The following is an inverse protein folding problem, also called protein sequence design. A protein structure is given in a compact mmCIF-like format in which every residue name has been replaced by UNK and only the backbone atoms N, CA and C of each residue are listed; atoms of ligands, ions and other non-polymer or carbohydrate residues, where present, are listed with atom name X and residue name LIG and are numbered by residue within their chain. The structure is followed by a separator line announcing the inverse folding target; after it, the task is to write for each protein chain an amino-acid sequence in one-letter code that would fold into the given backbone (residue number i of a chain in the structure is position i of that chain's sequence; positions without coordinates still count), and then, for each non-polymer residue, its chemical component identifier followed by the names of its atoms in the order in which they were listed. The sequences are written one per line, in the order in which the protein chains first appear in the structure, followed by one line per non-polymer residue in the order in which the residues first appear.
data_IF_520994534373
#
_entry.id   IF_520994534373
#
_cell.length_a   1.000
_cell.length_b   1.000
_cell.length_c   1.000
_cell.angle_alpha   90.00
_cell.angle_beta   90.00
_cell.angle_gamma   90.00
#
_symmetry.space_group_name_H-M   'P 1'
#
loop_
_entity.id
_entity.type
_entity.pdbx_description
1 polymer ?
#
# COMPACT_ATOMS: atom_id res chain seq x y z
N UNK A 1 -43.94 60.56 38.71
CA UNK A 1 -43.94 59.91 37.23
C UNK A 1 -42.77 59.34 37.42
N UNK A 2 -43.14 57.80 37.65
CA UNK A 2 -41.92 56.62 38.04
C UNK A 2 -42.00 55.96 36.75
N UNK A 3 -40.70 56.00 36.05
CA UNK A 3 -40.22 55.05 34.72
C UNK A 3 -40.19 53.65 35.30
N UNK A 4 -41.07 52.60 35.42
CA UNK A 4 -40.81 51.20 34.53
C UNK A 4 -39.92 50.84 33.82
N UNK A 5 -39.01 50.05 34.21
CA UNK A 5 -37.87 49.64 33.55
C UNK A 5 -38.02 47.73 33.39
N UNK A 6 -38.11 48.00 32.47
CA UNK A 6 -38.19 46.20 31.71
C UNK A 6 -37.05 45.60 31.39
N UNK A 7 -36.92 44.28 32.35
CA UNK A 7 -36.26 43.49 32.46
C UNK A 7 -36.32 42.32 31.04
N UNK A 8 -35.28 42.64 30.43
CA UNK A 8 -35.66 41.18 29.04
C UNK A 8 -34.82 40.36 29.54
N UNK A 9 -35.28 38.85 29.44
CA UNK A 9 -34.64 37.92 30.15
C UNK A 9 -34.28 36.94 29.01
N UNK A 10 -33.16 36.73 28.81
CA UNK A 10 -32.41 35.82 27.55
C UNK A 10 -33.20 34.44 28.18
N UNK A 11 -33.76 33.68 27.60
CA UNK A 11 -33.59 32.01 27.27
C UNK A 11 -32.45 31.56 27.18
N UNK A 12 -31.30 30.91 27.87
CA UNK A 12 -30.27 30.25 27.21
C UNK A 12 -31.21 29.00 26.76
N UNK A 13 -31.02 28.47 25.45
CA UNK A 13 -31.37 26.94 25.13
C UNK A 13 -30.42 26.64 24.89
N UNK A 14 -30.73 25.34 26.36
CA UNK A 14 -29.74 24.49 26.40
C UNK A 14 -29.17 23.60 25.10
N UNK A 15 -28.02 23.28 25.15
CA UNK A 15 -27.78 22.07 23.80
C UNK A 15 -27.48 20.98 24.55
N UNK A 16 -27.97 20.07 24.26
CA UNK A 16 -28.20 18.38 24.69
C UNK A 16 -26.62 18.21 24.78
N UNK A 17 -26.57 18.14 26.44
CA UNK A 17 -25.23 16.89 26.71
C UNK A 17 -25.34 15.93 26.37
N UNK A 18 -24.91 15.64 25.28
CA UNK A 18 -24.44 14.36 25.10
C UNK A 18 -23.57 13.22 26.42
N UNK A 19 -24.43 12.13 26.75
CA UNK A 19 -23.68 11.57 27.74
C UNK A 19 -22.16 11.03 27.24
N UNK A 20 -21.32 11.06 28.56
CA UNK A 20 -20.39 10.17 28.29
C UNK A 20 -20.14 8.94 27.67
N UNK A 21 -21.25 7.95 28.07
CA UNK A 21 -21.68 7.44 27.24
C UNK A 21 -22.23 6.91 25.99
N UNK A 22 -22.49 7.89 25.31
CA UNK A 22 -22.40 8.38 23.66
C UNK A 22 -21.55 8.11 23.10
N UNK A 23 -20.39 8.76 23.81
CA UNK A 23 -19.23 8.81 23.42
C UNK A 23 -18.07 8.04 23.13
N UNK A 24 -18.65 7.03 23.56
CA UNK A 24 -17.91 5.09 23.78
C UNK A 24 -18.68 4.44 22.47
N UNK A 25 -19.24 4.68 21.67
CA UNK A 25 -20.07 3.46 21.08
C UNK A 25 -20.18 3.63 19.59
N UNK A 26 -19.56 4.63 19.14
CA UNK A 26 -18.97 5.09 17.72
C UNK A 26 -17.75 4.09 17.51
N UNK A 27 -17.65 2.99 17.01
CA UNK A 27 -17.02 1.87 15.96
C UNK A 27 -16.69 2.80 15.19
N UNK A 28 -14.94 2.63 15.30
CA UNK A 28 -14.04 3.44 14.41
C UNK A 28 -14.44 3.31 13.18
N UNK A 29 -15.22 3.97 11.94
CA UNK A 29 -15.54 4.08 10.48
C UNK A 29 -14.25 3.77 9.85
N UNK A 30 -13.45 3.64 9.86
CA UNK A 30 -11.99 3.51 9.02
C UNK A 30 -12.11 2.86 7.73
N UNK A 31 -13.68 3.48 6.79
CA UNK A 31 -13.69 3.03 5.81
C UNK A 31 -13.08 3.76 4.29
N UNK A 32 -12.21 3.05 3.66
CA UNK A 32 -11.90 4.06 2.50
C UNK A 32 -12.58 4.24 1.57
N UNK A 33 -12.22 5.15 1.11
CA UNK A 33 -12.05 5.80 -0.82
C UNK A 33 -12.56 4.65 -1.41
N UNK A 34 -12.82 4.54 -2.58
CA UNK A 34 -12.87 3.18 -3.77
C UNK A 34 -11.63 4.04 -4.88
N UNK A 35 -10.59 4.03 -3.93
CA UNK A 35 -9.42 4.89 -5.09
C UNK A 35 -8.99 3.69 -6.09
N UNK A 36 -8.30 3.95 -6.96
CA UNK A 36 -7.89 3.39 -7.75
C UNK A 36 -6.83 4.08 -8.79
N UNK A 37 -5.81 3.29 -9.08
CA UNK A 37 -4.45 3.41 -9.11
C UNK A 37 -3.21 2.81 -9.46
N UNK A 38 -1.87 3.34 -8.99
CA UNK A 38 -0.66 2.94 -9.52
C UNK A 38 0.30 3.04 -8.25
N UNK A 39 1.01 1.99 -7.89
CA UNK A 39 2.29 2.05 -7.52
C UNK A 39 3.19 2.79 -8.37
N UNK A 40 4.16 3.81 -7.79
CA UNK A 40 4.73 4.40 -8.26
C UNK A 40 6.63 4.00 -7.15
N UNK A 41 7.58 3.75 -7.93
CA UNK A 41 8.62 3.13 -7.97
C UNK A 41 9.41 3.77 -7.37
N UNK A 42 9.82 4.95 -7.16
CA UNK A 42 10.61 5.87 -7.24
C UNK A 42 11.43 5.51 -6.28
N UNK A 43 11.03 5.10 -5.06
CA UNK A 43 12.00 5.17 -3.59
C UNK A 43 12.29 4.06 -3.23
N UNK A 44 11.35 2.86 -4.06
CA UNK A 44 11.44 1.84 -4.09
C UNK A 44 12.86 0.86 -3.23
N UNK A 45 13.93 1.26 -4.35
CA UNK A 45 15.43 0.54 -4.10
C UNK A 45 15.63 1.56 -2.65
N UNK A 46 16.51 0.37 -1.88
CA UNK A 46 17.17 1.33 -0.76
C UNK A 46 18.73 2.21 -1.53
N UNK A 47 19.26 1.96 -2.70
CA UNK A 47 20.15 2.72 -2.77
C UNK A 47 19.66 4.01 -3.85
N UNK A 48 19.03 5.38 -3.85
CA UNK A 48 19.18 6.02 -4.85
C UNK A 48 20.04 6.26 -5.94
N UNK A 49 21.29 5.75 -5.75
CA UNK A 49 21.59 5.98 -7.13
C UNK A 49 21.18 4.40 -8.24
N UNK A 50 20.39 3.64 -7.57
CA UNK A 50 19.94 2.33 -8.20
C UNK A 50 18.26 2.88 -8.78
N UNK A 51 17.81 4.10 -8.75
CA UNK A 51 16.40 4.73 -9.14
C UNK A 51 16.27 4.48 -10.00
N UNK A 52 15.38 3.52 -10.23
CA UNK A 52 15.14 3.38 -11.85
C UNK A 52 13.63 3.77 -12.76
N UNK A 53 13.17 4.34 -11.75
CA UNK A 53 11.88 5.00 -12.29
C UNK A 53 12.38 6.87 -11.89
N UNK A 54 11.44 7.46 -12.63
CA UNK A 54 11.60 8.95 -12.44
C UNK A 54 10.15 9.34 -12.71
N UNK A 55 8.92 9.23 -11.60
CA UNK A 55 7.91 9.82 -12.15
C UNK A 55 7.47 11.25 -11.93
N UNK A 56 7.10 11.79 -12.94
CA UNK A 56 6.75 13.34 -13.10
C UNK A 56 5.55 13.68 -13.01
N UNK A 57 5.60 15.23 -12.72
CA UNK A 57 3.87 15.64 -13.00
C UNK A 57 3.46 15.48 -13.95
N UNK A 58 4.02 15.42 -15.11
CA UNK A 58 3.27 14.61 -16.49
C UNK A 58 1.89 13.41 -16.78
N UNK A 59 3.36 12.48 -15.46
CA UNK A 59 2.59 11.09 -15.55
C UNK A 59 1.18 11.26 -14.80
N UNK A 60 1.66 12.02 -14.00
CA UNK A 60 0.58 12.32 -12.49
C UNK A 60 -0.50 12.97 -13.64
N UNK A 61 -0.29 13.63 -14.33
CA UNK A 61 -1.47 14.58 -15.33
C UNK A 61 -2.22 13.42 -15.85
N UNK A 62 -1.09 12.09 -16.61
CA UNK A 62 -2.04 10.98 -17.06
C UNK A 62 -2.95 10.21 -16.33
N UNK A 63 -2.32 9.79 -15.39
CA UNK A 63 -3.18 9.32 -14.57
C UNK A 63 -4.67 9.70 -14.17
N UNK A 64 -5.08 11.02 -13.61
CA UNK A 64 -5.41 11.86 -13.56
C UNK A 64 -6.54 11.93 -14.33
N UNK A 65 -5.65 12.30 -15.77
CA UNK A 65 -7.22 12.47 -17.45
C UNK A 65 -7.74 11.07 -17.55
N UNK A 66 -6.13 10.01 -17.06
CA UNK A 66 -7.30 8.24 -17.06
C UNK A 66 -8.63 8.03 -16.51
N UNK A 67 -8.68 9.04 -15.40
CA UNK A 67 -9.65 9.15 -14.12
C UNK A 67 -8.79 8.21 -13.03
N UNK A 68 -7.90 7.83 -13.12
CA UNK A 68 -7.62 7.25 -11.55
C UNK A 68 -7.11 8.57 -10.58
N UNK A 69 -7.31 7.96 -9.16
CA UNK A 69 -7.32 8.89 -8.02
C UNK A 69 -6.17 8.89 -6.91
N UNK A 70 -5.61 7.51 -7.06
CA UNK A 70 -4.44 7.28 -6.34
C UNK A 70 -3.17 6.68 -6.73
N UNK A 71 -2.38 7.09 -5.94
CA UNK A 71 -0.82 6.69 -6.06
C UNK A 71 -0.39 6.06 -4.51
N UNK A 72 0.18 4.28 -4.44
CA UNK A 72 0.95 4.33 -3.34
C UNK A 72 2.08 4.52 -3.53
N UNK A 73 2.81 4.97 -2.90
CA UNK A 73 4.82 5.19 -2.86
C UNK A 73 5.57 4.01 -2.20
N UNK A 74 5.78 3.20 -2.32
CA UNK A 74 6.65 2.39 -1.54
C UNK A 74 7.95 2.84 -1.56
N UNK A 75 8.21 2.97 -0.08
CA UNK A 75 9.74 3.68 0.23
C UNK A 75 10.87 2.56 1.12
N UNK A 76 11.97 2.54 0.49
CA UNK A 76 12.82 1.91 1.33
C UNK A 76 13.35 3.05 2.33
N UNK A 77 13.80 2.83 3.50
CA UNK A 77 14.21 3.87 4.60
C UNK A 77 15.39 3.94 4.32
N UNK A 78 16.79 3.08 3.74
CA UNK A 78 17.89 3.44 3.48
C UNK A 78 18.16 4.42 2.18
N UNK A 79 16.83 4.75 1.37
CA UNK A 79 16.91 5.22 0.52
C UNK A 79 17.23 7.00 0.94
N UNK A 80 16.00 7.73 1.90
CA UNK A 80 16.38 8.14 2.52
C UNK A 80 17.45 8.88 4.18
N UNK A 81 18.26 7.90 4.42
CA UNK A 81 18.96 7.96 5.53
C UNK A 81 20.47 7.69 4.61
N UNK A 82 21.48 9.01 5.99
CA UNK A 82 22.86 9.03 5.52
C UNK A 82 23.85 7.52 5.95
N UNK A 83 23.96 7.45 5.17
CA UNK A 83 25.27 6.09 5.31
C UNK A 83 26.05 5.99 4.36
N UNK A 84 27.22 5.04 5.13
CA UNK A 84 28.33 4.83 4.07
C UNK A 84 27.67 3.55 2.98
N UNK A 85 27.40 3.70 1.76
CA UNK A 85 26.82 2.42 1.51
C UNK A 85 27.90 1.32 0.92
N UNK A 86 28.91 1.80 1.04
CA UNK A 86 29.99 0.62 0.88
C UNK A 86 29.92 -0.72 2.04
N UNK A 87 29.34 -0.45 3.02
CA UNK A 87 29.60 -1.73 4.07
C UNK A 87 27.91 -1.96 4.69
N UNK A 88 27.46 -2.77 5.55
CA UNK A 88 26.17 -2.80 5.84
C UNK A 88 25.87 -1.58 6.67
N UNK A 89 25.07 -0.69 7.05
CA UNK A 89 24.16 0.11 7.87
C UNK A 89 24.05 -0.20 9.27
N UNK A 90 24.67 0.25 10.12
CA UNK A 90 24.81 0.07 11.54
C UNK A 90 23.17 1.04 12.56
N UNK A 91 22.93 0.44 13.34
CA UNK A 91 22.21 0.67 14.27
C UNK A 91 21.81 2.31 13.85
N UNK A 92 23.20 3.18 14.47
CA UNK A 92 22.80 4.62 14.77
C UNK A 92 23.00 5.59 13.45
N UNK A 93 22.98 5.21 12.50
CA UNK A 93 23.17 5.36 11.04
C UNK A 93 21.50 5.21 10.56
N UNK A 94 20.95 4.63 11.15
CA UNK A 94 19.44 4.39 10.55
C UNK A 94 18.78 5.70 11.19
N UNK A 95 19.31 6.56 12.15
CA UNK A 95 18.46 7.40 12.72
C UNK A 95 18.87 9.22 11.63
N UNK A 96 19.68 8.63 10.65
CA UNK A 96 20.83 9.84 10.09
C UNK A 96 19.58 10.05 8.85
N UNK A 97 18.89 11.15 8.89
CA UNK A 97 18.26 11.28 8.11
C UNK A 97 18.80 12.70 7.03
N UNK A 98 18.41 12.12 5.40
CA UNK A 98 19.26 12.49 4.65
C UNK A 98 17.98 13.80 4.19
N UNK A 99 17.83 14.89 4.71
CA UNK A 99 16.76 16.05 3.96
C UNK A 99 17.07 15.90 2.35
N UNK A 100 17.94 15.85 1.98
CA UNK A 100 17.58 16.04 -0.05
C UNK A 100 17.05 15.16 0.11
N UNK A 101 17.26 13.83 0.40
CA UNK A 101 16.28 12.55 -0.25
C UNK A 101 14.78 12.68 0.41
N UNK A 102 14.38 13.43 1.76
CA UNK A 102 13.61 13.31 2.02
C UNK A 102 12.56 14.41 0.89
N UNK A 103 13.46 15.92 0.94
CA UNK A 103 12.65 16.86 -0.16
C UNK A 103 12.20 15.78 -1.55
N UNK A 104 12.93 14.87 -1.79
CA UNK A 104 12.30 14.36 -3.20
C UNK A 104 11.28 13.63 -3.16
N UNK A 105 10.72 13.03 -2.03
CA UNK A 105 9.62 12.48 -1.73
C UNK A 105 8.48 13.21 -1.34
N UNK A 106 9.45 14.79 -0.78
CA UNK A 106 8.17 15.42 -0.73
C UNK A 106 7.39 15.94 -2.50
N UNK A 107 8.62 16.67 -2.85
CA UNK A 107 8.11 16.91 -3.74
C UNK A 107 7.52 15.97 -5.00
N UNK A 108 7.77 14.89 -4.75
CA UNK A 108 6.59 13.81 -5.09
C UNK A 108 5.21 13.63 -5.21
N UNK A 109 4.92 13.58 -4.00
CA UNK A 109 3.71 13.76 -2.91
C UNK A 109 3.01 15.23 -3.38
N UNK A 110 3.67 16.53 -3.65
CA UNK A 110 2.98 17.25 -3.98
C UNK A 110 3.03 17.74 -5.56
N UNK A 111 3.60 17.01 -6.35
CA UNK A 111 3.18 16.83 -7.80
C UNK A 111 1.85 15.99 -7.49
N UNK A 112 1.73 14.90 -7.41
CA UNK A 112 0.60 14.38 -7.29
C UNK A 112 -0.76 14.59 -6.97
N UNK A 113 -0.38 15.13 -5.61
CA UNK A 113 -1.43 16.01 -4.81
C UNK A 113 -2.22 17.50 -5.35
N UNK A 114 -1.16 18.43 -6.38
CA UNK A 114 -1.09 19.08 -7.11
C UNK A 114 -2.45 18.51 -8.63
N UNK A 115 -2.31 17.23 -8.83
CA UNK A 115 -3.18 16.54 -10.05
C UNK A 115 -4.49 15.82 -9.44
N UNK A 116 -4.82 15.91 -8.19
CA UNK A 116 -5.94 15.51 -7.31
C UNK A 116 -5.95 14.26 -7.00
N UNK A 117 -4.62 13.72 -7.14
CA UNK A 117 -4.43 12.31 -6.89
C UNK A 117 -4.16 12.28 -4.99
N UNK A 118 -4.70 10.83 -4.84
CA UNK A 118 -4.44 10.78 -3.03
C UNK A 118 -3.33 10.04 -3.22
N UNK A 119 -1.91 10.25 -2.09
CA UNK A 119 -1.26 9.40 -2.36
C UNK A 119 -1.01 8.97 -0.83
N UNK A 120 -0.58 7.55 -1.44
CA UNK A 120 -0.64 6.33 0.38
C UNK A 120 1.19 6.34 0.18
N UNK A 121 1.80 7.38 1.53
CA UNK A 121 3.11 6.37 1.47
C UNK A 121 3.23 5.32 2.32
N UNK A 122 3.99 4.19 1.70
CA UNK A 122 4.18 2.91 1.97
C UNK A 122 5.65 2.73 2.89
N UNK A 123 6.10 2.27 3.88
CA UNK A 123 7.47 1.43 4.33
C UNK A 123 7.47 0.36 3.47
N UNK A 124 8.04 0.14 2.16
CA UNK A 124 8.19 -1.39 1.72
C UNK A 124 9.41 -2.25 2.41
N UNK A 125 10.08 -1.22 2.74
CA UNK A 125 11.74 -1.83 3.73
C UNK A 125 11.19 -0.68 4.97
N UNK A 126 11.46 -1.25 5.73
CA UNK A 126 11.45 -0.79 7.13
C UNK A 126 12.66 -1.59 7.88
N UNK A 127 13.17 -0.87 9.05
CA UNK A 127 14.16 -0.50 9.66
C UNK A 127 14.16 -1.97 9.95
N UNK A 128 14.84 -3.14 10.03
CA UNK A 128 14.64 -5.06 10.45
C UNK A 128 14.03 -5.32 9.55
N UNK A 129 13.48 -5.10 8.31
CA UNK A 129 11.93 -6.02 7.90
C UNK A 129 11.96 -5.66 6.31
N UNK A 130 12.51 -6.32 5.25
CA UNK A 130 11.40 -6.50 3.95
C UNK A 130 11.14 -7.97 3.73
N UNK A 131 10.31 -7.67 2.73
CA UNK A 131 9.44 -9.16 2.26
C UNK A 131 10.82 -9.73 1.33
N UNK A 132 11.30 -8.76 0.38
CA UNK A 132 12.41 -8.71 -0.59
C UNK A 132 13.49 -8.97 0.52
N UNK A 133 14.68 -9.88 -0.07
CA UNK A 133 16.38 -10.20 0.31
C UNK A 133 17.09 -8.83 -0.06
N UNK A 134 18.19 -9.04 -0.46
CA UNK A 134 19.36 -8.08 -0.92
C UNK A 134 19.64 -6.48 -0.19
N UNK A 135 19.24 -6.60 0.89
CA UNK A 135 19.77 -5.38 1.72
C UNK A 135 19.99 -5.90 3.38
N UNK A 136 21.13 -5.60 3.63
CA UNK A 136 21.58 -6.14 5.01
C UNK A 136 21.33 -5.73 6.26
N UNK A 137 20.06 -6.09 7.17
CA UNK A 137 19.54 -4.91 8.42
C UNK A 137 20.38 -5.30 9.63
N UNK A 138 20.05 -4.11 10.44
CA UNK A 138 21.40 -4.18 11.64
C UNK A 138 20.53 -5.01 12.85
N UNK A 139 19.29 -5.12 12.15
CA UNK A 139 18.72 -6.02 13.32
C UNK A 139 17.59 -6.35 12.80
N UNK A 140 16.29 -7.10 13.69
CA UNK A 140 15.25 -7.94 12.83
C UNK A 140 14.21 -7.46 13.95
N UNK A 141 13.33 -6.59 13.21
CA UNK A 141 11.95 -5.95 13.32
C UNK A 141 10.90 -6.86 14.81
N UNK A 142 11.12 -8.36 14.14
CA UNK A 142 10.11 -8.91 14.85
C UNK A 142 10.57 -9.33 16.10
N UNK A 143 11.93 -9.61 16.77
CA UNK A 143 12.34 -9.99 17.95
C UNK A 143 13.44 -8.65 18.66
N UNK A 144 13.64 -7.30 17.81
CA UNK A 144 14.76 -6.52 18.53
C UNK A 144 14.11 -5.21 18.83
N UNK A 145 13.66 -5.20 20.25
CA UNK A 145 13.40 -3.93 20.43
C UNK A 145 14.07 -1.95 19.50
N UNK A 146 15.10 -2.40 19.32
CA UNK A 146 15.31 -0.97 18.54
C UNK A 146 15.34 -0.97 17.28
N UNK A 147 14.95 -2.18 16.29
CA UNK A 147 14.22 -2.24 15.10
C UNK A 147 12.79 -1.54 15.52
N UNK A 148 11.88 -1.95 16.16
CA UNK A 148 10.78 -1.40 16.60
C UNK A 148 10.77 0.11 16.97
N UNK A 149 11.64 0.55 17.97
CA UNK A 149 11.94 2.24 18.33
C UNK A 149 12.61 2.99 16.85
N UNK A 150 13.18 2.31 16.05
CA UNK A 150 13.63 2.71 14.67
C UNK A 150 12.52 3.08 13.73
N UNK A 151 11.18 2.03 13.83
CA UNK A 151 9.93 1.87 13.26
C UNK A 151 9.39 3.45 13.57
N UNK A 152 9.18 3.36 14.58
CA UNK A 152 8.41 4.56 15.23
C UNK A 152 9.15 5.84 15.33
N UNK A 153 10.47 5.81 14.95
CA UNK A 153 11.04 7.11 14.53
C UNK A 153 11.06 7.60 13.36
N UNK A 154 10.82 6.74 11.98
CA UNK A 154 10.61 6.92 10.77
C UNK A 154 8.99 7.43 11.05
N UNK A 155 7.96 6.59 11.16
CA UNK A 155 7.18 7.33 11.42
C UNK A 155 6.86 8.19 11.95
N UNK A 156 7.12 8.57 12.92
CA UNK A 156 7.03 10.23 13.32
C UNK A 156 7.90 11.24 12.85
N UNK A 157 8.64 10.73 12.01
CA UNK A 157 9.44 11.73 11.43
C UNK A 157 8.16 12.28 9.82
N UNK A 158 7.69 10.99 9.18
CA UNK A 158 7.05 11.30 8.27
C UNK A 158 5.62 11.69 8.50
N UNK A 159 4.65 11.40 9.74
CA UNK A 159 3.81 11.68 10.20
C UNK A 159 3.71 13.69 10.24
N UNK A 160 5.10 14.15 10.94
CA UNK A 160 5.64 15.34 11.42
C UNK A 160 5.59 16.33 10.04
N UNK A 161 6.22 15.97 9.36
CA UNK A 161 6.33 16.66 7.92
C UNK A 161 5.20 16.85 6.88
N UNK A 162 4.61 15.78 7.07
CA UNK A 162 2.97 15.43 6.35
C UNK A 162 1.60 16.50 7.45
N UNK A 163 1.90 16.87 8.74
CA UNK A 163 0.96 17.34 9.34
C UNK A 163 -0.31 17.86 9.12
N UNK A 164 0.16 18.73 7.96
CA UNK A 164 -0.88 19.72 7.19
C UNK A 164 -1.61 19.56 6.46
N UNK A 165 -1.25 17.94 5.76
CA UNK A 165 -2.16 17.30 4.62
C UNK A 165 -3.40 16.93 5.16
N UNK A 166 -4.96 16.73 4.99
CA UNK A 166 -5.72 16.03 5.47
C UNK A 166 -5.39 14.30 4.94
N UNK A 167 -6.48 14.08 5.45
CA UNK A 167 -6.78 12.24 5.04
C UNK A 167 -7.45 12.15 3.70
N UNK A 168 -7.64 13.14 2.64
CA UNK A 168 -8.32 13.54 1.10
C UNK A 168 -6.82 13.22 0.35
N UNK A 169 -5.35 13.77 1.30
CA UNK A 169 -4.43 14.07 0.35
C UNK A 169 -3.35 12.81 0.41
N UNK A 170 -3.35 12.27 1.90
CA UNK A 170 -2.03 11.42 2.46
C UNK A 170 -2.69 10.12 2.78
N UNK A 171 -2.23 9.41 3.12
CA UNK A 171 -2.26 7.99 3.86
C UNK A 171 -0.99 7.64 4.08
N UNK A 172 -1.00 7.06 5.53
CA UNK A 172 0.16 6.02 5.50
C UNK A 172 0.19 4.17 6.22
N UNK A 173 0.46 4.00 4.92
CA UNK A 173 0.36 2.37 4.52
C UNK A 173 1.92 1.91 5.90
N UNK A 174 2.10 1.52 6.74
CA UNK A 174 2.72 1.20 7.91
C UNK A 174 3.75 0.41 7.48
N UNK A 175 3.49 -1.26 6.66
CA UNK A 175 4.72 -1.79 6.68
C UNK A 175 4.26 -2.77 5.18
N UNK A 176 4.48 -2.91 4.31
CA UNK A 176 4.83 -3.56 3.20
C UNK A 176 4.61 -5.16 3.58
N UNK A 177 3.75 -5.88 3.69
CA UNK A 177 3.89 -7.46 3.40
C UNK A 177 4.32 -8.03 4.19
N UNK A 178 4.15 -7.73 5.52
CA UNK A 178 4.62 -8.15 6.92
C UNK A 178 4.46 -10.51 6.99
N UNK A 179 5.62 -10.77 7.16
CA UNK A 179 5.76 -12.19 7.54
C UNK A 179 6.37 -12.50 7.83
N UNK A 180 6.82 -13.54 9.19
CA UNK A 180 8.31 -14.42 9.13
C UNK A 180 8.52 -15.08 8.26
N UNK A 181 9.86 -14.14 8.47
CA UNK A 181 10.64 -15.73 7.31
C UNK A 181 12.15 -16.32 7.97
N UNK A 182 12.32 -17.58 7.72
CA UNK A 182 13.04 -18.15 8.56
C UNK A 182 14.80 -17.58 8.61
N UNK A 183 14.94 -17.53 7.21
CA UNK A 183 16.19 -16.71 7.28
C UNK A 183 15.86 -15.28 6.21
N UNK A 184 16.04 -14.43 6.72
CA UNK A 184 15.80 -13.07 6.24
C UNK A 184 17.02 -12.83 4.90
N UNK A 185 17.97 -13.51 5.06
CA UNK A 185 18.96 -12.91 3.67
C UNK A 185 18.52 -13.82 2.31
N UNK A 186 18.02 -15.30 3.12
CA UNK A 186 17.21 -16.21 1.86
C UNK A 186 15.60 -15.81 0.77
N UNK A 187 16.04 -15.32 -0.38
CA UNK A 187 14.38 -14.72 -1.01
C UNK A 187 13.70 -16.18 -0.92
N UNK A 188 14.35 -17.28 -1.43
CA UNK A 188 13.24 -18.75 -1.09
C UNK A 188 13.09 -19.21 0.29
N UNK A 189 13.53 -18.31 1.44
CA UNK A 189 13.10 -19.10 2.76
C UNK A 189 11.76 -19.29 2.74
N UNK A 190 11.34 -20.01 3.94
CA UNK A 190 9.83 -20.77 4.13
C UNK A 190 9.48 -19.40 4.75
N UNK A 191 8.18 -18.49 4.53
CA UNK A 191 7.28 -17.70 5.45
C UNK A 191 6.36 -18.46 6.17
N UNK A 192 5.88 -17.27 7.18
CA UNK A 192 4.48 -17.82 7.52
C UNK A 192 4.32 -16.54 7.98
N UNK A 193 2.94 -16.41 8.79
CA UNK A 193 2.57 -15.31 9.40
C UNK A 193 3.08 -14.91 10.56
N UNK A 194 3.60 -13.25 10.50
CA UNK A 194 3.82 -12.76 11.84
C UNK A 194 3.10 -13.26 12.62
N UNK A 195 3.41 -13.34 14.25
CA UNK A 195 2.61 -14.04 15.39
C UNK A 195 1.62 -12.61 15.67
N UNK A 196 0.49 -12.91 15.88
CA UNK A 196 -0.94 -12.22 15.90
C UNK A 196 -0.11 -10.94 17.25
N UNK A 197 -0.02 -10.85 18.09
CA UNK A 197 0.13 -10.48 19.27
C UNK A 197 1.71 -9.29 18.60
N UNK A 198 2.67 -9.52 18.30
CA UNK A 198 4.13 -9.02 17.33
C UNK A 198 3.34 -8.11 16.52
N UNK A 199 2.71 -8.45 15.48
CA UNK A 199 2.22 -7.50 14.50
C UNK A 199 1.19 -6.66 14.73
N UNK A 200 0.43 -6.90 15.71
CA UNK A 200 -0.70 -5.72 16.78
C UNK A 200 0.22 -4.62 17.23
N UNK A 201 0.91 -5.10 18.08
CA UNK A 201 1.83 -4.46 18.65
C UNK A 201 2.88 -3.07 17.95
N UNK A 202 3.10 -3.50 16.79
CA UNK A 202 3.80 -2.80 15.23
C UNK A 202 2.95 -2.01 15.22
N UNK A 203 1.75 -2.30 14.65
CA UNK A 203 0.56 -1.41 14.23
C UNK A 203 -0.36 -0.38 15.23
N UNK A 204 -0.23 -0.59 16.76
CA UNK A 204 -0.67 -0.26 17.52
C UNK A 204 0.67 1.42 17.50
N UNK A 205 1.95 0.87 17.93
CA UNK A 205 2.72 1.96 17.65
C UNK A 205 3.03 2.75 16.73
N UNK A 206 3.05 1.78 15.59
CA UNK A 206 3.25 2.89 14.27
C UNK A 206 1.48 3.84 14.01
N UNK A 207 0.63 3.15 14.31
CA UNK A 207 -0.97 4.13 14.66
C UNK A 207 -0.85 4.91 15.79
N UNK A 208 0.41 4.57 16.75
CA UNK A 208 -0.12 6.28 17.61
C UNK A 208 0.57 7.18 17.84
N UNK A 209 1.59 6.60 16.78
CA UNK A 209 3.38 7.91 16.45
C UNK A 209 2.54 8.65 15.45
N UNK A 210 1.52 8.06 14.42
CA UNK A 210 0.94 9.32 13.78
C UNK A 210 -0.23 9.86 13.92
N UNK A 211 -0.84 8.86 14.70
CA UNK A 211 -2.31 10.20 15.47
C UNK A 211 -1.72 11.11 16.21
N UNK A 212 0.02 10.92 16.72
CA UNK A 212 -0.13 12.13 18.10
C UNK A 212 0.77 13.33 16.88
N UNK A 213 0.72 12.90 15.96
CA UNK A 213 1.37 14.46 15.04
C UNK A 213 0.52 14.61 14.16
N UNK A 214 -0.43 13.80 13.38
CA UNK A 214 -1.57 14.22 12.83
C UNK A 214 -2.76 13.23 13.21
N UNK A 215 -3.96 13.74 14.19
CA UNK A 215 -5.05 13.04 14.68
C UNK A 215 -5.77 12.41 13.63
N UNK A 216 -6.16 13.15 12.68
CA UNK A 216 -6.71 12.63 11.82
C UNK A 216 -6.22 12.29 10.50
N UNK A 217 -5.17 11.47 10.77
CA UNK A 217 -4.25 10.71 9.44
C UNK A 217 -5.16 9.55 9.35
N UNK A 218 -5.04 8.88 8.04
CA UNK A 218 -5.73 7.54 7.49
C UNK A 218 -4.45 6.89 7.54
N UNK A 219 -4.14 5.74 8.85
CA UNK A 219 -3.76 4.90 8.72
C UNK A 219 -4.03 3.20 7.99
N UNK A 220 -2.88 2.63 7.31
CA UNK A 220 -3.61 1.39 6.59
C UNK A 220 -2.27 0.42 6.60
N UNK A 221 -2.82 -0.84 7.12
CA UNK A 221 -1.86 -2.18 7.81
C UNK A 221 -2.24 -3.04 6.64
N UNK A 222 -0.87 -3.09 5.96
CA UNK A 222 -1.26 -4.49 5.23
C UNK A 222 -1.70 -5.96 5.58
N UNK A 223 -2.28 -6.94 5.16
CA UNK A 223 -2.80 -7.76 5.45
C UNK A 223 -1.67 -8.94 6.08
N UNK A 224 -1.96 -10.05 7.48
CA UNK A 224 -0.41 -10.42 7.72
C UNK A 224 0.01 -11.88 6.14
N UNK A 225 1.00 -12.34 6.33
CA UNK A 225 1.72 -13.27 5.46
C UNK A 225 1.31 -12.64 4.31
N UNK A 226 1.96 -12.12 3.48
CA UNK A 226 2.11 -11.05 2.69
C UNK A 226 0.86 -10.56 2.08
N UNK A 227 -0.12 -10.10 3.03
CA UNK A 227 -1.60 -9.44 2.51
C UNK A 227 -2.32 -11.27 2.20
N UNK A 228 -2.42 -11.77 2.49
CA UNK A 228 -3.32 -12.77 2.03
C UNK A 228 -3.79 -13.02 3.53
N UNK A 229 -3.90 -12.77 4.90
CA UNK A 229 -4.52 -13.18 5.57
C UNK A 229 -4.95 -11.53 5.88
N UNK A 230 -6.67 -11.04 6.60
CA UNK A 230 -6.80 -10.15 7.42
C UNK A 230 -6.58 -10.39 9.00
N UNK A 231 -5.99 -9.47 9.15
CA UNK A 231 -5.95 -9.36 10.97
C UNK A 231 -7.04 -8.65 11.51
N UNK A 232 -7.44 -10.13 12.33
CA UNK A 232 -8.59 -9.70 12.83
C UNK A 232 -8.90 -9.56 14.40
N UNK A 233 -7.53 -8.88 15.14
CA UNK A 233 -6.95 -8.52 16.77
C UNK A 233 -6.80 -7.14 16.13
N UNK A 234 -7.42 -6.42 15.35
CA UNK A 234 -6.84 -4.75 15.63
C UNK A 234 -8.64 -3.95 14.84
N UNK A 235 -9.79 -4.81 15.20
CA UNK A 235 -11.02 -3.85 15.20
C UNK A 235 -11.35 -2.96 16.39
N UNK A 236 -10.57 -2.32 16.94
CA UNK A 236 -10.78 -1.73 18.36
C UNK A 236 -9.56 -0.10 17.78
N UNK A 237 -8.86 -0.58 16.32
CA UNK A 237 -8.16 0.36 15.96
C UNK A 237 -8.96 1.18 14.89
N UNK A 238 -8.45 2.70 14.57
CA UNK A 238 -9.41 3.40 13.10
C UNK A 238 -8.14 3.24 12.17
N UNK A 239 -7.72 1.91 11.89
CA UNK A 239 -7.08 1.20 10.87
C UNK A 239 -7.24 0.34 9.79
N UNK A 240 -7.21 1.05 8.64
CA UNK A 240 -7.53 0.40 7.50
C UNK A 240 -6.70 -0.84 6.99
N UNK A 241 -7.16 -1.99 6.02
CA UNK A 241 -6.46 -2.79 6.07
C UNK A 241 -5.95 -3.23 4.11
N UNK A 242 -4.68 -3.53 3.99
CA UNK A 242 -4.50 -3.43 2.72
C UNK A 242 -4.51 -5.43 2.18
N UNK A 243 -5.36 -5.68 1.12
CA UNK A 243 -4.40 -6.94 0.49
C UNK A 243 -4.20 -6.79 -0.19
N UNK A 244 -4.01 -8.39 -0.88
CA UNK A 244 -2.91 -8.53 -2.63
C UNK A 244 -3.68 -9.15 -3.58
N UNK A 245 -3.71 -8.82 -4.69
CA UNK A 245 -4.24 -9.02 -5.73
C UNK A 245 -2.65 -9.77 -6.61
N UNK A 246 -2.65 -10.97 -6.01
CA UNK A 246 -1.44 -11.84 -6.89
C UNK A 246 -2.24 -13.18 -7.26
N UNK A 247 -2.86 -13.56 -6.16
CA UNK A 247 -3.66 -14.96 -6.13
C UNK A 247 -4.29 -15.46 -7.89
N UNK A 248 -3.88 -16.60 -8.41
CA UNK A 248 -2.76 -16.79 -8.11
C UNK A 248 -1.40 -16.89 -8.39
N UNK A 249 -0.41 -17.19 -7.53
CA UNK A 249 0.75 -16.63 -7.88
C UNK A 249 1.70 -17.17 -9.23
N UNK A 250 0.94 -18.01 -9.80
CA UNK A 250 1.46 -18.92 -11.18
C UNK A 250 1.02 -18.10 -12.26
N UNK A 251 -0.02 -17.11 -12.23
CA UNK A 251 -0.49 -16.45 -12.58
C UNK A 251 -0.30 -15.08 -12.82
N UNK A 252 -0.35 -14.65 -11.63
CA UNK A 252 0.11 -13.13 -11.47
C UNK A 252 2.04 -13.24 -11.75
N UNK A 253 2.70 -13.94 -11.41
CA UNK A 253 4.12 -14.29 -11.12
C UNK A 253 4.54 -15.05 -12.13
N UNK A 254 4.17 -15.42 -13.45
CA UNK A 254 4.84 -16.49 -14.22
C UNK A 254 6.46 -16.50 -14.58
N UNK A 255 6.92 -16.98 -14.50
CA UNK A 255 8.62 -17.14 -14.41
C UNK A 255 9.11 -16.18 -13.66
N UNK A 256 8.73 -15.49 -12.75
CA UNK A 256 9.52 -14.48 -12.23
C UNK A 256 10.57 -15.28 -11.18
N UNK A 257 11.81 -14.82 -11.41
CA UNK A 257 12.71 -15.81 -11.02
C UNK A 257 13.01 -15.06 -9.36
N UNK A 258 12.32 -14.63 -8.66
CA UNK A 258 12.17 -14.02 -7.37
C UNK A 258 11.50 -15.10 -6.98
N UNK A 259 10.31 -15.24 -7.41
CA UNK A 259 9.20 -16.37 -6.75
C UNK A 259 9.76 -17.82 -7.02
N UNK A 260 9.72 -18.24 -8.20
CA UNK A 260 10.23 -19.35 -8.90
C UNK A 260 11.97 -19.60 -8.93
N UNK A 261 12.63 -20.97 -8.37
CA UNK A 261 13.96 -21.33 -8.43
C UNK A 261 14.25 -21.78 -9.77
N UNK A 262 13.07 -22.32 -10.45
CA UNK A 262 13.02 -22.83 -11.47
C UNK A 262 12.14 -22.43 -12.86
N UNK A 263 12.30 -20.92 -13.12
CA UNK A 263 11.04 -20.30 -14.05
C UNK A 263 10.98 -20.80 -15.27
N UNK A 264 12.41 -21.89 -15.79
CA UNK A 264 11.58 -21.80 -17.10
C UNK A 264 11.68 -23.74 -17.10
N UNK A 265 10.85 -24.63 -15.87
CA UNK A 265 10.67 -25.37 -15.82
C UNK A 265 8.86 -25.50 -16.05
N UNK A 266 8.50 -24.22 -15.26
CA UNK A 266 7.10 -24.25 -15.78
C UNK A 266 6.20 -24.54 -16.74
N UNK A 267 4.98 -24.47 -16.41
CA UNK A 267 4.09 -25.62 -17.87
C UNK A 267 3.80 -23.87 -18.81
N UNK A 268 2.96 -24.16 -19.27
CA UNK A 268 2.39 -23.12 -20.11
C UNK A 268 0.84 -22.53 -19.13
N UNK A 269 1.03 -21.26 -18.65
CA UNK A 269 -0.21 -20.46 -17.80
C UNK A 269 -1.25 -20.25 -19.15
N UNK A 270 -2.28 -20.65 -18.15
CA UNK A 270 -3.56 -20.43 -18.92
C UNK A 270 -4.41 -19.63 -17.73
N UNK A 271 -6.01 -18.85 -18.78
CA UNK A 271 -7.08 -18.56 -17.51
C UNK A 271 -8.43 -18.78 -18.00
N UNK A 272 -8.72 -19.84 -17.04
CA UNK A 272 -8.36 -20.19 -15.69
C UNK A 272 -7.52 -21.12 -16.09
N UNK A 273 -6.48 -21.31 -14.64
CA UNK A 273 -5.46 -22.08 -14.23
C UNK A 273 -5.69 -23.52 -13.98
N UNK A 274 -5.02 -24.75 -13.74
CA UNK A 274 -5.18 -25.37 -12.87
C UNK A 274 -3.43 -25.57 -12.18
N UNK A 275 -3.47 -25.93 -11.01
CA UNK A 275 -2.54 -26.50 -10.28
C UNK A 275 -2.90 -27.09 -9.33
N UNK A 276 -2.03 -28.43 -9.07
CA UNK A 276 -1.96 -29.61 -7.86
C UNK A 276 -3.49 -29.95 -8.00
N UNK A 277 -4.24 -30.05 -9.30
CA UNK A 277 -5.89 -30.55 -9.64
C UNK A 277 -6.79 -29.38 -8.70
N UNK A 278 -6.39 -28.36 -8.65
CA UNK A 278 -7.24 -27.05 -8.31
C UNK A 278 -7.30 -26.04 -9.45
N UNK A 279 -8.83 -26.01 -10.15
CA UNK A 279 -9.37 -25.25 -10.73
C UNK A 279 -9.33 -23.65 -10.21
N UNK A 280 -8.54 -22.53 -10.36
CA UNK A 280 -8.72 -21.44 -10.37
C UNK A 280 -9.25 -20.87 -11.52
N UNK A 281 -10.38 -19.95 -10.82
CA UNK A 281 -11.20 -19.33 -11.73
C UNK A 281 -11.97 -18.31 -11.25
N UNK A 282 -12.69 -17.50 -11.65
CA UNK A 282 -13.42 -16.21 -10.59
C UNK A 282 -14.40 -16.90 -9.65
N UNK A 283 -14.55 -18.11 -9.63
CA UNK A 283 -15.69 -18.48 -8.18
C UNK A 283 -13.77 -18.75 -7.26
N UNK A 284 -13.30 -19.22 -7.71
CA UNK A 284 -11.88 -19.18 -6.49
C UNK A 284 -11.43 -18.32 -5.99
N UNK A 285 -11.35 -17.24 -7.30
CA UNK A 285 -11.00 -16.23 -6.33
C UNK A 285 -11.93 -14.99 -5.53
N UNK A 286 -13.53 -15.46 -5.65
CA UNK A 286 -13.89 -14.75 -5.07
C UNK A 286 -13.86 -15.20 -3.48
N UNK A 287 -13.80 -16.74 -3.64
CA UNK A 287 -13.40 -17.68 -2.45
C UNK A 287 -12.47 -17.02 -2.15
N UNK A 288 -11.16 -17.01 -2.69
CA UNK A 288 -10.07 -15.96 -1.93
C UNK A 288 -9.66 -14.97 -0.98
N UNK A 289 -10.91 -13.81 -2.03
CA UNK A 289 -11.00 -12.61 -1.44
C UNK A 289 -12.19 -12.65 -0.22
N UNK A 290 -12.99 -13.29 -0.09
CA UNK A 290 -13.95 -13.56 0.77
C UNK A 290 -13.54 -12.68 2.17
N UNK A 291 -12.61 -13.21 2.77
CA UNK A 291 -12.53 -13.14 4.19
C UNK A 291 -11.93 -11.51 3.93
N UNK A 292 -11.64 -10.51 2.80
CA UNK A 292 -11.46 -9.29 3.14
C UNK A 292 -12.92 -8.50 2.58
N UNK A 293 -13.85 -9.14 1.78
CA UNK A 293 -15.50 -9.09 1.42
C UNK A 293 -15.95 -8.35 2.79
N UNK A 294 -15.89 -9.99 3.76
CA UNK A 294 -16.57 -9.84 4.87
C UNK A 294 -16.16 -8.63 5.79
N UNK A 295 -14.81 -8.63 6.06
CA UNK A 295 -14.34 -7.04 6.46
C UNK A 295 -14.89 -6.02 6.10
N UNK A 296 -15.24 -5.67 5.03
CA UNK A 296 -15.94 -4.67 4.45
C UNK A 296 -17.02 -4.46 4.68
N UNK A 297 -18.05 -5.95 4.41
CA UNK A 297 -19.07 -6.00 4.88
C UNK A 297 -20.01 -5.82 6.43
N UNK A 298 -18.88 -5.56 7.17
CA UNK A 298 -18.51 -5.31 8.66
C UNK A 298 -18.00 -3.90 9.20
N UNK A 299 -18.11 -3.18 7.73
CA UNK A 299 -17.85 -1.66 7.89
C UNK A 299 -16.12 -1.20 8.27
N UNK A 300 -15.20 -2.45 7.58
CA UNK A 300 -13.75 -2.18 7.93
C UNK A 300 -13.35 -1.74 6.31
N UNK A 301 -12.45 -0.76 6.30
CA UNK A 301 -11.87 -0.26 5.37
C UNK A 301 -10.34 -1.59 5.05
N UNK A 302 -11.11 -1.62 3.18
CA UNK A 302 -9.90 -2.61 2.51
C UNK A 302 -9.87 -1.87 1.51
N UNK A 303 -8.22 -2.37 1.04
CA UNK A 303 -7.58 -1.38 -0.29
C UNK A 303 -7.00 -3.37 -1.00
N UNK A 304 -6.88 -2.92 -1.67
CA UNK A 304 -5.87 -3.90 -2.69
C UNK A 304 -4.56 -3.20 -3.04
N UNK A 305 -3.62 -2.82 -2.09
CA UNK A 305 -2.48 -2.00 -2.71
C UNK A 305 -1.55 -2.36 -2.79
N UNK A 306 -1.55 -3.27 -3.84
CA UNK A 306 -0.74 -4.23 -4.72
C UNK A 306 -1.86 -5.41 -5.45
N UNK A 307 -1.81 -5.21 -7.37
CA UNK A 307 -1.76 -6.38 -8.07
C UNK A 307 -1.33 -6.08 -9.07
N UNK A 308 -1.44 -7.09 -10.15
CA UNK A 308 -0.97 -6.81 -11.39
C UNK A 308 -0.25 -7.94 -11.89
N UNK A 309 0.38 -8.70 -13.39
CA UNK A 309 0.88 -9.62 -13.68
C UNK A 309 2.16 -9.28 -13.94
N UNK A 310 3.42 -9.76 -13.92
CA UNK A 310 4.88 -10.32 -13.87
C UNK A 310 4.67 -10.13 -15.79
N UNK A 311 5.63 -9.27 -16.48
CA UNK A 311 5.47 -9.52 -18.19
C UNK A 311 6.02 -10.54 -18.66
N UNK A 312 6.26 -11.79 -18.08
CA UNK A 312 6.23 -13.14 -18.52
C UNK A 312 5.39 -13.80 -18.47
N UNK A 313 3.83 -13.02 -17.68
CA UNK A 313 2.80 -14.16 -17.85
C UNK A 313 1.78 -13.58 -19.46
N UNK A 314 1.51 -14.45 -20.36
CA UNK A 314 1.02 -14.17 -21.55
C UNK A 314 0.16 -13.61 -21.48
N UNK A 315 -0.37 -11.96 -22.32
CA UNK A 315 -1.33 -10.57 -22.00
C UNK A 315 -1.95 -11.47 -22.17
N UNK A 316 -3.00 -11.89 -22.57
CA UNK A 316 -4.50 -12.20 -23.01
C UNK A 316 -4.59 -13.17 -21.66
N UNK A 317 -4.02 -13.98 -20.84
CA UNK A 317 -3.97 -14.55 -19.80
C UNK A 317 -3.89 -13.75 -18.79
N UNK A 318 -3.36 -12.21 -18.72
CA UNK A 318 -3.30 -11.41 -17.75
C UNK A 318 -4.41 -10.19 -17.57
N UNK A 319 -4.55 -9.98 -19.02
CA UNK A 319 -5.95 -9.43 -19.10
C UNK A 319 -7.01 -9.95 -18.06
N UNK A 320 -7.21 -11.21 -19.05
CA UNK A 320 -8.50 -12.46 -18.64
C UNK A 320 -8.61 -12.75 -17.44
N UNK A 321 -7.54 -12.89 -16.51
CA UNK A 321 -7.18 -12.71 -15.23
C UNK A 321 -7.37 -11.59 -14.06
N UNK A 322 -7.06 -10.38 -14.67
CA UNK A 322 -7.12 -8.85 -14.18
C UNK A 322 -8.41 -8.39 -14.31
N UNK A 323 -9.48 -9.25 -15.35
CA UNK A 323 -11.26 -8.30 -15.42
C UNK A 323 -11.80 -8.93 -14.63
N UNK A 324 -11.41 -10.22 -14.04
CA UNK A 324 -12.46 -11.15 -12.99
C UNK A 324 -11.75 -10.49 -11.42
N UNK A 325 -10.44 -10.63 -11.27
CA UNK A 325 -10.36 -9.70 -10.35
C UNK A 325 -11.00 -8.94 -9.84
N UNK A 326 -10.54 -7.68 -10.69
CA UNK A 326 -11.24 -6.17 -10.64
C UNK A 326 -12.73 -6.24 -10.45
N UNK A 327 -13.32 -7.15 -11.07
CA UNK A 327 -14.71 -6.95 -11.21
C UNK A 327 -15.21 -7.93 -9.87
N UNK A 328 -14.27 -8.59 -8.99
CA UNK A 328 -14.92 -8.92 -7.81
C UNK A 328 -14.43 -7.61 -6.81
N UNK A 329 -13.15 -7.54 -6.89
CA UNK A 329 -12.74 -6.05 -5.68
C UNK A 329 -14.12 -5.13 -6.09
N UNK A 330 -14.12 -4.17 -7.37
CA UNK A 330 -15.36 -3.41 -7.07
C UNK A 330 -16.40 -3.59 -7.27
N UNK A 331 -17.13 -4.58 -6.89
CA UNK A 331 -18.29 -5.01 -6.57
C UNK A 331 -18.44 -4.91 -5.11
N UNK A 332 -17.96 -5.18 -4.47
CA UNK A 332 -17.42 -4.88 -2.91
C UNK A 332 -16.95 -3.95 -2.64
N UNK A 333 -16.57 -2.80 -3.37
CA UNK A 333 -16.13 -1.54 -2.61
C UNK A 333 -14.73 -1.57 -2.69
N UNK A 334 -13.90 -2.41 -2.98
CA UNK A 334 -12.52 -2.91 -2.70
C UNK A 334 -11.71 -1.78 -3.81
N UNK A 335 -11.07 -0.52 -3.61
CA UNK A 335 -10.30 0.01 -4.77
C UNK A 335 -9.07 -0.83 -4.73
N UNK A 336 -7.90 -0.54 -5.71
CA UNK A 336 -6.48 -0.89 -5.78
C UNK A 336 -5.74 -0.12 -6.97
N UNK A 337 -4.41 -0.27 -6.48
CA UNK A 337 -3.51 -0.42 -7.23
C UNK A 337 -2.52 -0.87 -7.83
N UNK A 338 -2.43 -0.99 -9.45
CA UNK A 338 -1.61 -1.71 -10.05
C UNK A 338 0.13 -1.51 -9.85
N UNK A 339 0.20 -2.48 -9.34
CA UNK A 339 1.56 -2.50 -9.43
C UNK A 339 2.13 -3.13 -10.76
N UNK A 340 2.88 -2.05 -11.63
CA UNK A 340 3.45 -0.62 -11.32
C UNK A 340 2.49 0.56 -12.30
N UNK A 341 3.00 1.60 -12.62
CA UNK A 341 2.70 2.39 -13.24
C UNK A 341 3.45 2.45 -14.35
N UNK A 342 4.98 2.66 -14.80
CA UNK A 342 5.92 2.19 -15.55
C UNK A 342 6.98 1.27 -14.50
N UNK A 343 7.17 0.11 -15.73
CA UNK A 343 7.66 -0.90 -15.28
C UNK A 343 7.09 -2.41 -15.98
N UNK A 344 8.02 -3.74 -15.42
CA UNK A 344 7.68 -4.81 -16.06
C UNK A 344 6.42 -5.22 -15.77
N UNK A 345 5.21 -5.02 -14.48
CA UNK A 345 3.86 -5.05 -14.44
C UNK A 345 2.95 -3.87 -14.87
N UNK A 346 3.71 -2.94 -15.36
CA UNK A 346 3.02 -2.18 -15.69
C UNK A 346 2.27 -1.51 -16.84
N UNK A 347 1.55 -0.68 -17.08
CA UNK A 347 0.94 -0.21 -18.30
C UNK A 347 2.32 0.37 -19.42
N UNK A 348 2.99 1.32 -18.40
CA UNK A 348 4.19 2.17 -19.50
C UNK A 348 5.11 0.85 -19.01
N UNK A 349 6.09 1.04 -20.54
CA UNK A 349 7.19 0.60 -20.56
C UNK A 349 7.42 -1.55 -20.15
N UNK A 350 6.45 -2.05 -20.05
CA UNK A 350 6.52 -3.37 -19.48
C UNK A 350 7.42 -4.56 -20.20
N UNK A 351 8.04 -4.00 -21.46
CA UNK A 351 8.68 -5.16 -21.87
C UNK A 351 8.00 -6.27 -22.53
N UNK A 352 6.69 -6.56 -22.27
CA UNK A 352 6.12 -7.37 -22.91
C UNK A 352 6.39 -7.73 -24.21
N UNK A 353 6.35 -9.18 -24.97
CA UNK A 353 6.59 -9.06 -25.87
C UNK A 353 5.58 -9.55 -26.82
N UNK A 354 4.20 -9.89 -26.38
CA UNK A 354 3.32 -10.48 -27.08
C UNK A 354 2.23 -8.85 -26.81
N UNK A 355 3.10 -7.61 -26.50
CA UNK A 355 1.77 -6.58 -26.80
C UNK A 355 2.07 -5.55 -27.56
N UNK A 356 1.49 -5.02 -28.63
CA UNK A 356 1.69 -4.03 -29.59
C UNK A 356 1.19 -3.04 -28.74
N UNK A 357 2.87 -2.30 -28.29
CA UNK A 357 2.56 -0.91 -27.77
C UNK A 357 2.04 -0.04 -28.85
N UNK A 358 1.06 1.58 -27.83
CA UNK A 358 0.97 2.51 -28.79
C UNK A 358 2.51 3.42 -28.29
N UNK A 359 2.51 4.52 -28.75
CA UNK A 359 3.99 5.33 -28.98
C UNK A 359 2.88 6.30 -28.21
N UNK A 360 2.71 6.49 -26.66
CA UNK A 360 2.46 7.63 -25.72
C UNK A 360 3.42 8.29 -25.18
N UNK A 361 3.50 9.79 -25.97
CA UNK A 361 4.87 10.37 -25.86
C UNK A 361 5.90 9.97 -25.75
N UNK A 362 6.49 9.08 -26.81
CA UNK A 362 7.47 8.55 -26.25
C UNK A 362 7.56 7.24 -25.44
N UNK A 363 6.68 6.69 -24.87
CA UNK A 363 6.64 5.74 -24.08
C UNK A 363 6.00 4.56 -24.22
N UNK A 364 6.13 3.39 -24.37
CA UNK A 364 5.41 2.37 -24.96
C UNK A 364 4.70 2.08 -24.16
N UNK A 365 3.16 2.42 -24.26
CA UNK A 365 1.87 2.23 -23.73
C UNK A 365 0.97 0.98 -24.04
N UNK A 366 0.66 0.20 -23.19
CA UNK A 366 0.13 -1.27 -23.49
C UNK A 366 -1.38 -0.36 -23.04
N UNK A 367 -1.82 0.18 -24.11
CA UNK A 367 -3.43 0.22 -24.24
C UNK A 367 -4.52 -0.97 -24.25
N UNK A 368 -4.47 -1.84 -24.55
CA UNK A 368 -5.76 -2.75 -23.74
C UNK A 368 -5.55 -2.81 -22.26
N UNK A 369 -4.36 -2.83 -21.51
CA UNK A 369 -3.97 -3.17 -20.10
C UNK A 369 -4.84 -1.77 -19.33
N UNK A 370 -4.72 -0.36 -20.03
CA UNK A 370 -4.95 1.16 -19.87
C UNK A 370 -6.86 0.38 -19.92
N UNK A 371 -6.92 0.13 -20.99
CA UNK A 371 -8.82 -0.09 -21.18
C UNK A 371 -9.44 -1.30 -20.21
N UNK A 372 -8.82 -2.46 -19.76
CA UNK A 372 -9.13 -2.69 -18.79
C UNK A 372 -9.11 -1.85 -17.43
N UNK A 373 -8.33 -1.55 -17.39
CA UNK A 373 -8.49 -0.30 -15.86
C UNK A 373 -9.68 0.28 -16.03
N UNK A 374 -9.37 0.95 -16.83
CA UNK A 374 -10.21 1.99 -16.82
C UNK A 374 -12.30 1.48 -16.90
N UNK A 375 -12.37 0.04 -17.39
CA UNK A 375 -13.71 -0.43 -17.02
C UNK A 375 -13.79 0.01 -15.87
N UNK A 376 -13.03 0.16 -14.85
CA UNK A 376 -13.29 0.00 -13.11
C UNK A 376 -12.87 0.89 -12.45
N UNK A 377 -12.62 2.08 -13.32
CA UNK A 377 -12.12 4.01 -12.08
C UNK A 377 -13.82 4.54 -12.48
#
# INVERSE_FOLDING_TARGET
MIKQAGTLAFGLAGLPLLSAGELLAAKPTNALPRWKGFNVLDFFHPDPRMRRQHTTREHFRWMADWGFDFVRVPMAYPYYVDFDRTRPINKEEVYRIDDKRVQEVMELVEQANSQGLHVSLNLHRAPGFCVNAGFEEPYNLWTDHEAMEAFVFHWAHWAKLLRSKTHEYISFDLLNEPCFREDMNDQFSRRSSVPKDIYRDLIVKGFDTIRMANPRALVIADGNNIGAEVIDNISDLDVAQSCRGYAPGLVSHYKAPWVFQHPDDLPAVTWPSEENGVVHDKTWLREHFAPWIDLVSQGGGVHCGECGAWKETPHQVALSWMDDMFSILTEHGIGFALWEFNGTFGILNSDRRDVAYEDWYGQKLDRKMLDLLRKFV
#
